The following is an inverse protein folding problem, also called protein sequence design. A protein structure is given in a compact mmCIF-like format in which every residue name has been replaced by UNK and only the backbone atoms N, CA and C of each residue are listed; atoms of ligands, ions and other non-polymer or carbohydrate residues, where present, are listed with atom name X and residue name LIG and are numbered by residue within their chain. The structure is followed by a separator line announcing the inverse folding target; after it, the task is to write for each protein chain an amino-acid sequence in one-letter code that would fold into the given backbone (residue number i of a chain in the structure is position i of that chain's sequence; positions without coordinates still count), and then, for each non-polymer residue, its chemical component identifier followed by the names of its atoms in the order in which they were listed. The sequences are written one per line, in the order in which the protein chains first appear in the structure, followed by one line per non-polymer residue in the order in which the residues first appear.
data_IF_681362044905
#
_entry.id   IF_681362044905
#
_cell.length_a   1.000
_cell.length_b   1.000
_cell.length_c   1.000
_cell.angle_alpha   90.00
_cell.angle_beta   90.00
_cell.angle_gamma   90.00
#
_symmetry.space_group_name_H-M   'P 1'
#
loop_
_entity.id
_entity.type
_entity.pdbx_description
1 polymer ?
#
# COMPACT_ATOMS: atom_id res chain seq x y z
N UNK A 1 -12.71 37.76 -8.32
CA UNK A 1 -13.83 37.11 -8.30
C UNK A 1 -13.49 36.22 -6.76
N UNK A 2 -13.30 35.14 -6.74
CA UNK A 2 -13.00 34.42 -5.58
C UNK A 2 -12.31 35.02 -4.05
N UNK A 3 -11.26 36.04 -4.47
CA UNK A 3 -10.67 36.84 -3.61
C UNK A 3 -11.77 37.79 -2.80
N UNK A 4 -12.67 38.35 -3.28
CA UNK A 4 -13.25 39.14 -2.65
C UNK A 4 -14.80 38.33 -1.72
N UNK A 5 -14.46 37.44 -1.28
CA UNK A 5 -15.08 36.30 -0.71
C UNK A 5 -14.41 36.37 0.47
N UNK A 6 -14.87 36.58 1.81
CA UNK A 6 -14.95 36.85 2.80
C UNK A 6 -14.69 34.81 3.30
N UNK A 7 -13.63 34.77 4.27
CA UNK A 7 -13.48 33.44 5.04
C UNK A 7 -14.57 33.18 6.01
N UNK A 8 -15.58 34.06 6.27
CA UNK A 8 -16.72 33.96 7.10
C UNK A 8 -17.79 33.81 6.57
N UNK A 9 -17.62 33.31 5.45
CA UNK A 9 -19.56 33.06 4.77
C UNK A 9 -18.93 31.55 5.25
N UNK A 10 -20.41 30.79 5.46
CA UNK A 10 -20.71 29.52 5.84
C UNK A 10 -20.21 28.58 5.08
N UNK A 11 -20.35 28.77 3.19
CA UNK A 11 -19.80 28.11 2.09
C UNK A 11 -18.79 28.50 1.27
N UNK A 12 -17.67 29.41 2.14
CA UNK A 12 -15.99 29.57 2.35
C UNK A 12 -14.81 28.08 0.99
N UNK A 13 -15.57 27.10 2.18
CA UNK A 13 -15.09 26.11 1.56
C UNK A 13 -15.29 25.29 0.13
N UNK A 14 -16.54 26.02 -0.38
CA UNK A 14 -17.15 26.29 -1.84
C UNK A 14 -15.93 27.36 -2.90
N UNK A 15 -16.06 28.44 -2.25
CA UNK A 15 -14.77 29.35 -2.62
C UNK A 15 -13.85 28.86 -2.77
N UNK A 16 -12.92 27.62 -1.95
CA UNK A 16 -11.73 27.54 -1.54
C UNK A 16 -11.57 26.50 -3.27
N UNK A 17 -12.12 25.55 -3.06
CA UNK A 17 -12.14 24.45 -4.18
C UNK A 17 -12.09 24.90 -5.23
N UNK A 18 -13.43 25.91 -5.65
CA UNK A 18 -13.06 26.41 -7.20
C UNK A 18 -11.75 27.66 -7.71
N UNK A 19 -11.99 28.64 -6.26
CA UNK A 19 -10.61 29.13 -6.52
C UNK A 19 -9.27 28.09 -7.07
N UNK A 20 -8.24 26.60 -6.32
CA UNK A 20 -7.83 26.11 -6.54
C UNK A 20 -7.92 25.72 -8.00
N UNK A 21 -8.90 25.26 -8.63
CA UNK A 21 -9.18 24.66 -9.78
C UNK A 21 -8.80 26.09 -10.73
N UNK A 22 -9.20 27.38 -10.66
CA UNK A 22 -8.76 28.04 -11.24
C UNK A 22 -7.20 28.53 -11.42
N UNK A 23 -6.99 28.46 -10.20
CA UNK A 23 -5.25 28.77 -10.05
C UNK A 23 -4.53 27.49 -10.63
N UNK A 24 -4.58 26.08 -10.15
CA UNK A 24 -4.45 25.29 -11.63
C UNK A 24 -4.59 25.19 -12.68
N UNK A 25 -5.41 25.49 -13.37
CA UNK A 25 -5.92 25.84 -14.33
C UNK A 25 -5.15 27.13 -15.30
N UNK A 26 -4.62 28.05 -14.21
CA UNK A 26 -3.58 28.95 -14.66
C UNK A 26 -1.96 29.00 -14.70
N UNK A 27 -1.46 27.57 -14.26
CA UNK A 27 -0.51 27.22 -13.88
C UNK A 27 0.26 27.87 -12.49
N UNK A 28 -0.71 28.27 -11.37
CA UNK A 28 -0.19 28.62 -10.56
C UNK A 28 -0.63 27.46 -9.52
N UNK A 29 0.47 26.37 -9.38
CA UNK A 29 -0.02 25.52 -8.85
C UNK A 29 0.82 25.24 -7.40
N UNK A 30 1.67 26.13 -6.60
CA UNK A 30 1.62 26.10 -5.53
C UNK A 30 0.54 27.06 -4.74
N UNK A 31 0.23 28.27 -5.51
CA UNK A 31 -1.27 29.05 -5.24
C UNK A 31 -2.36 27.50 -5.04
N UNK A 32 -2.53 26.98 -5.92
CA UNK A 32 -3.60 26.16 -5.72
C UNK A 32 -3.71 25.03 -4.48
N UNK A 33 -2.19 24.47 -4.07
CA UNK A 33 -2.05 23.70 -3.29
C UNK A 33 -2.22 24.26 -1.65
N UNK A 34 -2.23 25.78 -1.85
CA UNK A 34 -1.97 26.55 -0.46
C UNK A 34 -3.45 26.92 -0.45
N UNK A 35 -4.46 26.98 -0.99
CA UNK A 35 -6.26 27.30 -1.21
C UNK A 35 -6.35 25.89 -0.94
N UNK A 36 -5.73 24.53 -1.17
CA UNK A 36 -6.18 23.35 -0.89
C UNK A 36 -6.03 22.88 0.53
N UNK A 37 -4.86 23.33 1.08
CA UNK A 37 -4.61 23.22 2.11
C UNK A 37 -5.56 24.19 3.37
N UNK A 38 -5.59 24.93 3.13
CA UNK A 38 -6.89 25.96 3.56
C UNK A 38 -8.20 25.37 3.93
N UNK A 39 -8.66 24.79 2.62
CA UNK A 39 -9.60 24.02 2.57
C UNK A 39 -9.17 22.88 3.99
N UNK A 40 -8.74 22.15 3.46
CA UNK A 40 -8.17 20.60 4.26
C UNK A 40 -8.15 21.44 5.75
N UNK A 41 -7.05 22.16 6.61
CA UNK A 41 -7.25 22.67 7.56
C UNK A 41 -8.29 23.14 8.34
N UNK A 42 -9.03 23.62 8.00
CA UNK A 42 -10.47 24.28 8.61
C UNK A 42 -11.61 24.51 7.86
N UNK A 43 -11.91 23.02 7.18
CA UNK A 43 -13.15 22.91 6.73
C UNK A 43 -13.32 21.17 6.42
N UNK A 44 -12.85 20.09 7.64
CA UNK A 44 -13.40 19.00 7.56
C UNK A 44 -14.64 18.00 7.34
N UNK A 45 -15.45 19.06 7.74
CA UNK A 45 -16.77 18.60 7.25
C UNK A 45 -17.62 18.67 5.50
N UNK A 46 -16.81 19.51 4.76
CA UNK A 46 -16.86 19.66 3.52
C UNK A 46 -16.54 18.89 3.00
N UNK A 47 -17.83 18.70 1.59
CA UNK A 47 -17.73 17.53 0.40
C UNK A 47 -16.75 17.63 0.01
N UNK A 48 -16.05 18.56 -0.50
CA UNK A 48 -14.92 18.38 -1.14
C UNK A 48 -13.78 18.01 -1.02
N UNK A 49 -13.11 17.58 0.35
CA UNK A 49 -12.22 17.15 1.22
C UNK A 49 -11.56 16.05 0.36
N UNK A 50 -12.18 15.07 -0.22
CA UNK A 50 -11.40 14.56 -1.17
C UNK A 50 -10.69 14.75 -2.56
N UNK A 51 -11.67 15.43 -3.08
CA UNK A 51 -11.21 16.25 -4.54
C UNK A 51 -10.26 17.44 -4.23
N UNK A 52 -10.33 18.25 -3.09
CA UNK A 52 -9.31 19.16 -2.68
C UNK A 52 -7.57 18.19 -2.57
N UNK A 53 -8.04 17.14 -1.98
CA UNK A 53 -6.38 16.37 -2.11
C UNK A 53 -6.30 15.72 -3.25
N UNK A 54 -6.82 15.51 -3.77
CA UNK A 54 -7.02 14.49 -5.18
C UNK A 54 -6.36 15.69 -6.27
N UNK A 55 -6.66 16.71 -5.87
CA UNK A 55 -6.35 18.20 -6.84
C UNK A 55 -4.82 18.53 -6.38
N UNK A 56 -4.01 18.47 -5.16
CA UNK A 56 -3.42 18.83 -4.14
C UNK A 56 -2.40 18.02 -5.06
N UNK A 57 -2.42 16.46 -4.66
CA UNK A 57 -1.45 15.56 -4.79
C UNK A 57 -0.82 15.57 -6.68
N UNK A 58 -2.19 16.14 -7.83
CA UNK A 58 -1.81 16.29 -9.13
C UNK A 58 -1.07 17.81 -8.87
N UNK A 59 -1.16 18.80 -8.61
CA UNK A 59 -0.55 19.57 -8.27
C UNK A 59 1.18 19.30 -7.81
N UNK A 60 1.10 18.80 -6.56
CA UNK A 60 2.23 18.10 -6.13
C UNK A 60 3.16 17.62 -7.35
N UNK A 61 2.63 16.76 -7.55
CA UNK A 61 2.93 15.61 -8.50
C UNK A 61 3.72 16.45 -9.93
N UNK A 62 3.10 17.48 -10.22
CA UNK A 62 3.29 18.25 -11.68
C UNK A 62 4.62 19.09 -11.01
N UNK A 63 4.85 19.80 -9.57
CA UNK A 63 5.76 20.64 -8.82
C UNK A 63 6.99 19.67 -9.17
N UNK A 64 6.82 18.27 -8.88
CA UNK A 64 8.47 17.08 -8.46
C UNK A 64 7.88 16.71 -6.95
N UNK A 65 7.25 17.44 -5.99
CA UNK A 65 6.95 16.87 -4.98
C UNK A 65 5.76 15.59 -4.48
N UNK A 66 6.78 14.92 -5.17
CA UNK A 66 6.25 13.31 -5.65
C UNK A 66 5.98 12.59 -3.48
N UNK A 67 6.72 13.00 -2.68
CA UNK A 67 6.58 12.57 -1.36
C UNK A 67 5.01 12.67 -0.87
N UNK A 68 4.51 14.09 -1.08
CA UNK A 68 3.27 14.65 -1.01
C UNK A 68 2.66 14.61 -1.37
N UNK A 69 2.73 14.14 -2.88
CA UNK A 69 1.67 13.44 -3.62
C UNK A 69 0.94 12.07 -2.90
N UNK A 70 2.11 11.74 -2.94
CA UNK A 70 1.98 10.30 -2.22
C UNK A 70 1.00 10.24 -0.98
N UNK A 71 1.18 11.19 -0.12
CA UNK A 71 0.75 11.31 1.42
C UNK A 71 -0.86 11.76 1.03
N UNK A 72 -1.14 12.97 0.08
CA UNK A 72 -2.23 12.92 -0.19
C UNK A 72 -3.20 12.16 -0.81
N UNK A 73 -2.78 11.00 -1.86
CA UNK A 73 -3.26 10.22 -2.27
C UNK A 73 -3.72 8.98 -1.55
N UNK A 74 -2.67 8.83 0.13
CA UNK A 74 -2.52 7.50 0.50
C UNK A 74 -3.92 7.74 1.41
N UNK A 75 -3.91 9.11 1.68
CA UNK A 75 -5.32 9.99 2.90
C UNK A 75 -6.48 9.52 2.11
N UNK A 76 -6.75 9.55 1.18
CA UNK A 76 -8.08 9.27 -0.05
C UNK A 76 -7.98 7.79 -0.06
N UNK A 77 -7.35 7.11 -0.36
CA UNK A 77 -7.17 5.33 -0.45
C UNK A 77 -7.34 4.64 1.15
N UNK A 78 -6.78 5.58 2.41
CA UNK A 78 -7.14 5.08 3.92
C UNK A 78 -8.62 5.90 3.80
N UNK A 79 -9.12 6.60 3.63
CA UNK A 79 -10.57 6.81 3.66
C UNK A 79 -11.20 5.92 3.21
N UNK A 80 -11.35 5.07 1.90
CA UNK A 80 -11.71 3.77 1.74
C UNK A 80 -11.84 2.66 2.74
N UNK A 81 -10.96 2.65 2.91
CA UNK A 81 -10.93 0.86 3.87
C UNK A 81 -11.69 1.52 5.06
N UNK A 82 -11.64 3.16 5.54
CA UNK A 82 -12.01 3.50 6.81
C UNK A 82 -13.87 3.51 6.70
N UNK A 83 -13.86 3.52 5.64
CA UNK A 83 -15.44 3.52 5.36
C UNK A 83 -15.51 2.00 5.10
N UNK A 84 -15.12 1.31 4.59
CA UNK A 84 -15.62 -0.37 4.62
C UNK A 84 -15.46 -0.77 5.91
N UNK A 85 -14.62 -0.52 7.11
CA UNK A 85 -14.38 -0.93 8.31
C UNK A 85 -15.95 0.11 8.97
N UNK A 86 -16.50 0.94 8.86
CA UNK A 86 -17.51 1.92 9.72
C UNK A 86 -18.83 0.87 8.66
N UNK A 87 -18.54 0.86 7.62
CA UNK A 87 -20.03 -0.15 7.22
C UNK A 87 -20.23 -1.52 8.26
N UNK A 88 -19.16 -2.17 8.05
CA UNK A 88 -18.82 -3.50 9.07
C UNK A 88 -19.67 -2.87 10.51
N UNK A 89 -18.97 -2.08 11.04
CA UNK A 89 -19.64 -1.65 12.33
C UNK A 89 -20.88 -1.28 12.84
N UNK A 90 -21.44 -0.77 11.01
CA UNK A 90 -23.29 -0.50 11.16
C UNK A 90 -23.52 -2.05 10.74
N UNK A 91 -23.01 -2.92 9.91
CA UNK A 91 -23.76 -4.23 10.06
C UNK A 91 -23.70 -4.80 11.17
N UNK A 92 -22.73 -5.13 11.84
CA UNK A 92 -23.04 -5.76 13.67
C UNK A 92 -23.67 -5.11 14.02
N UNK A 93 -24.11 -3.73 14.11
CA UNK A 93 -25.45 -2.80 15.02
C UNK A 93 -26.68 -3.25 14.52
N UNK A 94 -26.67 -3.76 13.16
CA UNK A 94 -27.95 -4.37 12.60
C UNK A 94 -27.84 -5.42 12.85
N UNK A 95 -27.13 -6.09 13.26
CA UNK A 95 -27.12 -7.47 13.50
C UNK A 95 -27.88 -7.94 15.33
N UNK A 96 -26.82 -6.90 16.01
CA UNK A 96 -27.41 -6.72 17.33
C UNK A 96 -28.79 -6.58 17.71
N UNK A 97 -29.32 -5.70 16.94
CA UNK A 97 -30.58 -5.12 17.16
C UNK A 97 -32.03 -5.91 16.42
N UNK A 98 -31.08 -6.87 15.86
CA UNK A 98 -31.92 -8.07 15.62
C UNK A 98 -31.81 -9.14 16.42
N UNK A 99 -30.92 -9.57 17.14
CA UNK A 99 -30.45 -10.33 18.03
C UNK A 99 -31.64 -10.11 19.29
N UNK A 100 -31.76 -8.72 19.86
CA UNK A 100 -32.10 -7.76 20.74
C UNK A 100 -34.10 -7.88 20.61
N UNK A 101 -34.27 -7.87 19.42
CA UNK A 101 -35.62 -7.99 18.80
C UNK A 101 -36.17 -9.54 19.08
N UNK A 102 -35.11 -10.26 18.76
CA UNK A 102 -35.60 -11.79 18.84
C UNK A 102 -35.51 -12.45 20.24
N UNK A 103 -34.69 -12.05 20.83
CA UNK A 103 -34.88 -11.88 22.60
C UNK A 103 -36.10 -11.70 23.47
N UNK A 104 -36.25 -10.23 22.80
CA UNK A 104 -37.72 -9.77 23.21
C UNK A 104 -39.07 -10.55 23.16
N UNK A 105 -39.01 -11.62 21.86
CA UNK A 105 -40.00 -12.66 21.26
C UNK A 105 -39.95 -13.48 21.97
N UNK A 106 -38.72 -14.07 22.30
CA UNK A 106 -38.65 -15.04 23.18
C UNK A 106 -38.41 -14.98 24.58
N UNK A 107 -38.53 -13.96 25.37
CA UNK A 107 -39.06 -13.13 26.33
C UNK A 107 -40.14 -13.53 26.68
N UNK A 108 -40.79 -13.05 25.66
CA UNK A 108 -42.47 -12.81 26.12
C UNK A 108 -42.85 -14.49 25.71
N UNK A 109 -42.45 -15.13 25.51
CA UNK A 109 -42.89 -16.94 25.19
C UNK A 109 -42.45 -17.53 26.30
N UNK A 110 -41.58 -16.89 27.10
CA UNK A 110 -40.62 -17.42 28.36
C UNK A 110 -41.48 -16.97 29.61
N UNK A 111 -42.17 -16.19 29.28
CA UNK A 111 -43.27 -15.41 30.22
C UNK A 111 -44.11 -16.11 30.59
N UNK A 112 -45.13 -16.58 29.12
CA UNK A 112 -46.23 -17.39 29.00
C UNK A 112 -45.74 -18.58 29.91
N UNK A 113 -44.92 -19.24 29.30
CA UNK A 113 -43.98 -20.69 29.95
C UNK A 113 -43.78 -20.20 31.47
N UNK A 114 -43.65 -19.21 32.29
CA UNK A 114 -43.64 -19.02 33.70
C UNK A 114 -42.02 -19.80 34.25
N UNK A 115 -41.03 -20.24 33.02
CA UNK A 115 -39.64 -20.70 33.20
C UNK A 115 -38.95 -19.19 33.75
N UNK A 116 -38.61 -19.20 34.91
CA UNK A 116 -37.87 -18.14 35.31
C UNK A 116 -36.28 -18.32 35.08
N UNK A 117 -35.47 -19.56 34.97
CA UNK A 117 -34.44 -19.66 34.63
C UNK A 117 -34.10 -19.07 32.90
N UNK A 118 -34.60 -19.54 32.11
CA UNK A 118 -34.69 -18.70 31.16
C UNK A 118 -34.84 -17.50 30.76
N UNK A 119 -35.93 -16.82 31.62
CA UNK A 119 -35.73 -15.41 31.68
C UNK A 119 -34.70 -14.85 32.05
N UNK A 120 -34.27 -15.20 32.92
CA UNK A 120 -32.81 -14.53 33.34
C UNK A 120 -31.62 -14.89 32.42
N UNK A 121 -31.52 -15.72 32.12
CA UNK A 121 -30.65 -15.93 30.52
C UNK A 121 -30.78 -14.75 29.47
N UNK A 122 -32.49 -14.75 29.41
CA UNK A 122 -32.20 -13.97 28.34
C UNK A 122 -32.15 -12.72 28.57
N UNK A 123 -32.51 -12.25 29.64
CA UNK A 123 -31.99 -10.74 30.31
C UNK A 123 -30.47 -10.32 30.23
N UNK A 124 -29.83 -11.09 30.81
CA UNK A 124 -28.22 -11.37 30.83
C UNK A 124 -27.63 -11.36 29.71
N UNK A 125 -28.26 -12.23 28.39
CA UNK A 125 -27.76 -12.12 27.27
C UNK A 125 -28.50 -10.27 26.63
N UNK A 126 -29.63 -9.68 26.82
CA UNK A 126 -30.04 -8.08 26.54
C UNK A 126 -28.91 -7.13 27.02
N UNK A 127 -28.59 -7.11 28.38
CA UNK A 127 -28.07 -6.53 28.97
C UNK A 127 -26.71 -6.87 28.46
N UNK A 128 -25.53 -7.84 28.32
CA UNK A 128 -25.11 -7.64 27.58
C UNK A 128 -24.77 -7.49 25.66
N UNK A 129 -25.60 -7.72 25.31
CA UNK A 129 -25.88 -7.21 24.12
C UNK A 129 -25.96 -5.54 23.92
N UNK A 130 -26.54 -4.48 25.10
CA UNK A 130 -27.07 -3.40 25.21
C UNK A 130 -25.17 -2.81 25.71
N UNK A 131 -24.64 -3.48 26.23
CA UNK A 131 -23.50 -2.93 26.48
C UNK A 131 -22.29 -2.83 25.15
N UNK A 132 -22.54 -4.59 24.78
CA UNK A 132 -21.53 -4.33 23.20
C UNK A 132 -22.17 -2.95 22.04
N UNK A 133 -23.05 -3.27 22.19
CA UNK A 133 -23.45 -2.05 21.03
C UNK A 133 -23.22 -0.61 21.65
N UNK A 134 -23.25 -0.13 23.04
CA UNK A 134 -22.45 0.95 23.50
C UNK A 134 -20.92 1.16 23.58
N UNK A 135 -20.31 -0.12 23.77
CA UNK A 135 -18.95 -0.42 23.71
C UNK A 135 -18.67 -0.32 22.20
N UNK A 136 -19.46 -0.80 21.13
CA UNK A 136 -19.43 -0.47 19.59
C UNK A 136 -19.27 1.05 18.99
N UNK A 137 -19.13 2.14 20.18
CA UNK A 137 -19.20 3.51 19.35
C UNK A 137 -17.56 3.54 19.50
N UNK A 138 -16.95 3.81 18.46
CA UNK A 138 -15.94 3.84 17.71
C UNK A 138 -14.95 5.08 18.39
N UNK A 139 -15.14 5.40 19.16
CA UNK A 139 -14.02 6.13 20.77
C UNK A 139 -12.81 4.79 20.62
N UNK A 140 -13.07 3.66 20.71
CA UNK A 140 -11.78 3.27 21.27
C UNK A 140 -11.35 1.97 19.72
N UNK A 141 -11.56 2.46 19.00
CA UNK A 141 -10.15 2.44 17.58
C UNK A 141 -9.24 3.37 17.91
N UNK A 142 -8.02 3.23 18.57
CA UNK A 142 -6.79 3.82 18.10
C UNK A 142 -7.07 3.73 16.49
N UNK A 143 -6.08 4.76 15.89
CA UNK A 143 -5.33 4.65 14.42
C UNK A 143 -5.19 3.27 14.23
N UNK A 144 -5.58 2.46 14.18
CA UNK A 144 -4.92 0.62 13.94
C UNK A 144 -4.43 0.88 12.40
N UNK A 145 -4.98 1.76 11.67
CA UNK A 145 -4.38 1.64 10.26
C UNK A 145 -3.12 2.27 9.85
N UNK A 146 -3.27 3.73 10.81
CA UNK A 146 -1.50 4.08 10.56
C UNK A 146 -0.57 3.53 11.37
N UNK A 147 -0.68 2.63 12.41
CA UNK A 147 -0.15 1.85 13.24
C UNK A 147 0.18 0.57 12.47
N UNK A 148 -0.84 0.10 11.79
CA UNK A 148 -0.34 -1.19 10.90
C UNK A 148 0.05 -0.79 9.38
N UNK A 149 0.12 0.06 9.35
CA UNK A 149 0.66 0.82 7.86
C UNK A 149 2.22 1.29 8.15
N UNK A 150 2.25 1.96 9.58
CA UNK A 150 3.80 2.21 10.32
C UNK A 150 3.96 0.71 10.36
N UNK A 151 3.57 0.13 11.27
CA UNK A 151 4.12 -2.09 11.55
C UNK A 151 4.12 -2.51 9.82
N UNK A 152 3.82 -2.51 8.49
CA UNK A 152 3.90 -3.00 7.75
C UNK A 152 5.06 -2.23 6.93
N UNK A 153 4.97 -1.05 7.27
CA UNK A 153 6.53 -0.41 6.30
C UNK A 153 7.63 -0.79 6.96
N UNK A 154 7.44 -0.49 8.21
CA UNK A 154 8.87 -1.22 9.34
C UNK A 154 8.99 -2.68 8.74
N UNK A 155 8.07 -3.60 8.73
CA UNK A 155 8.08 -5.03 8.46
C UNK A 155 9.16 -5.13 6.91
N UNK A 156 8.50 -4.19 5.75
CA UNK A 156 8.63 -3.81 4.08
C UNK A 156 10.32 -3.65 4.83
N UNK A 157 10.58 -2.51 5.18
CA UNK A 157 11.94 -1.64 5.55
C UNK A 157 12.80 -2.99 5.74
N UNK A 158 12.67 -3.28 6.87
CA UNK A 158 12.93 -4.77 7.36
C UNK A 158 13.60 -5.98 6.36
N UNK A 159 12.55 -6.33 5.82
CA UNK A 159 13.23 -6.95 4.70
C UNK A 159 14.20 -6.81 3.34
N UNK A 160 13.27 -5.37 3.03
CA UNK A 160 14.50 -4.47 2.26
C UNK A 160 15.66 -4.54 2.75
N UNK A 161 16.13 -4.33 4.15
CA UNK A 161 17.32 -4.08 4.92
C UNK A 161 18.17 -5.20 4.79
N UNK A 162 17.11 -6.76 5.08
CA UNK A 162 17.81 -8.20 4.98
C UNK A 162 18.40 -8.38 3.56
N UNK A 163 17.43 -8.34 2.43
CA UNK A 163 18.09 -8.20 1.41
C UNK A 163 18.94 -7.55 1.01
N UNK A 164 19.06 -6.25 1.04
CA UNK A 164 20.20 -5.25 1.03
C UNK A 164 21.96 -5.85 1.69
N UNK A 165 21.64 -6.90 3.07
CA UNK A 165 22.54 -7.14 3.51
C UNK A 165 23.30 -8.34 2.91
N UNK A 166 22.19 -9.70 2.56
CA UNK A 166 22.83 -10.47 1.39
C UNK A 166 23.37 -9.99 0.29
N UNK A 167 22.76 -8.86 -0.53
CA UNK A 167 23.34 -8.28 -2.09
C UNK A 167 25.05 -7.91 -0.95
N UNK A 168 24.80 -7.43 -0.38
CA UNK A 168 26.39 -6.62 0.35
C UNK A 168 27.42 -8.48 0.15
N UNK A 169 26.61 -8.78 1.32
CA UNK A 169 27.72 -10.51 0.98
C UNK A 169 28.10 -10.58 0.18
N UNK A 170 27.31 -11.15 -1.47
CA UNK A 170 27.40 -11.43 -2.88
C UNK A 170 27.92 -10.05 -2.99
N UNK A 171 28.25 -8.75 -2.67
CA UNK A 171 28.91 -8.39 -3.53
C UNK A 171 30.44 -8.08 -2.90
N UNK A 172 30.49 -8.44 -1.84
CA UNK A 172 31.71 -8.57 -1.55
C UNK A 172 32.54 -9.80 -1.38
N UNK A 173 32.15 -10.80 -1.75
CA UNK A 173 32.62 -11.66 -2.55
C UNK A 173 33.12 -11.92 -3.64
N UNK A 174 32.15 -11.09 -4.37
CA UNK A 174 32.63 -10.87 -5.83
C UNK A 174 33.08 -9.49 -6.32
N UNK A 175 33.29 -8.94 -5.11
CA UNK A 175 35.13 -7.54 -5.35
C UNK A 175 34.29 -6.25 -6.07
N UNK A 176 32.70 -6.60 -6.42
CA UNK A 176 32.18 -5.37 -6.70
C UNK A 176 32.17 -3.99 -5.65
N UNK A 177 32.84 -3.26 -5.65
CA UNK A 177 33.26 -2.52 -4.15
C UNK A 177 32.29 -1.27 -4.43
N UNK A 178 32.28 -0.36 -5.86
CA UNK A 178 30.82 0.33 -5.84
C UNK A 178 29.66 -0.05 -5.17
N UNK A 179 29.22 -0.76 -6.36
CA UNK A 179 27.71 -1.65 -5.76
C UNK A 179 27.72 -2.14 -4.44
N UNK A 180 29.04 -2.48 -3.88
CA UNK A 180 28.91 -2.69 -2.39
C UNK A 180 28.60 -1.37 -1.68
N UNK A 181 29.31 -0.05 -2.00
CA UNK A 181 29.23 0.94 -1.30
C UNK A 181 27.63 1.61 -1.74
N UNK A 182 26.77 1.36 -2.55
CA UNK A 182 25.76 1.84 -3.21
C UNK A 182 25.19 1.20 -2.24
N UNK A 183 24.86 -0.31 -1.61
CA UNK A 183 24.31 -1.01 -1.58
C UNK A 183 24.42 -0.52 0.75
N UNK A 184 25.32 -0.28 0.79
CA UNK A 184 25.51 0.39 2.20
C UNK A 184 25.28 1.39 2.43
N UNK A 185 25.39 2.35 1.39
CA UNK A 185 24.30 3.75 1.34
C UNK A 185 23.03 3.41 1.34
N UNK A 186 21.96 2.43 0.64
CA UNK A 186 21.07 2.61 0.70
C UNK A 186 20.22 2.21 1.93
N UNK A 187 20.77 1.08 2.76
CA UNK A 187 20.77 0.38 3.35
C UNK A 187 20.96 1.22 4.96
N UNK A 188 21.47 2.01 5.07
CA UNK A 188 22.12 3.64 5.80
C UNK A 188 20.51 4.61 5.88
N UNK A 189 20.17 4.52 4.55
CA UNK A 189 19.30 5.40 4.38
C UNK A 189 17.72 4.84 4.72
N UNK A 190 17.84 3.51 4.29
CA UNK A 190 16.22 2.66 5.10
C UNK A 190 16.32 2.63 6.36
N UNK A 191 17.50 2.19 7.04
CA UNK A 191 17.66 2.47 8.33
C UNK A 191 17.34 3.74 9.27
N UNK A 192 17.94 4.68 8.97
CA UNK A 192 17.31 5.77 8.56
C UNK A 192 15.66 6.34 9.15
N UNK A 193 15.12 5.59 7.69
CA UNK A 193 13.84 6.14 7.54
C UNK A 193 13.02 5.20 8.70
N UNK A 194 13.53 3.61 9.01
CA UNK A 194 13.25 2.83 10.29
C UNK A 194 13.12 3.80 11.29
N UNK A 195 14.60 3.90 11.72
CA UNK A 195 14.76 5.15 12.40
C UNK A 195 13.53 6.42 13.18
N UNK A 196 13.13 6.71 12.02
CA UNK A 196 12.09 7.58 11.66
C UNK A 196 10.62 7.19 12.19
N UNK A 197 10.15 6.00 11.56
CA UNK A 197 9.09 5.39 11.71
C UNK A 197 9.16 4.80 13.69
N UNK A 198 10.12 4.23 13.33
CA UNK A 198 10.40 3.81 15.38
C UNK A 198 9.86 4.99 16.45
N UNK A 199 10.12 6.44 15.82
CA UNK A 199 9.49 7.37 16.68
C UNK A 199 7.65 7.40 16.86
N UNK A 200 7.09 6.87 15.72
CA UNK A 200 6.00 6.70 15.70
C UNK A 200 4.95 5.43 16.13
N UNK A 201 6.21 4.59 17.16
CA UNK A 201 5.52 3.37 17.34
C UNK A 201 5.00 3.65 19.14
N UNK A 202 4.98 4.71 19.78
CA UNK A 202 4.32 5.52 20.76
C UNK A 202 3.00 6.22 20.88
N UNK A 203 2.36 6.07 19.28
CA UNK A 203 1.14 6.54 18.92
C UNK A 203 0.37 5.54 18.79
N UNK A 204 -0.23 5.74 20.69
CA UNK A 204 -0.74 4.46 20.61
C UNK A 204 -2.32 4.80 20.40
N UNK A 205 -2.81 5.81 20.33
CA UNK A 205 -4.40 6.61 20.05
C UNK A 205 -3.97 8.00 19.22
N UNK A 206 -4.69 7.68 17.56
CA UNK A 206 -4.79 8.64 17.07
C UNK A 206 -6.51 8.07 17.36
N UNK A 207 -7.27 9.52 16.74
CA UNK A 207 -8.74 8.44 16.48
C UNK A 207 -9.38 9.08 14.50
N UNK A 208 -9.72 7.49 14.59
CA UNK A 208 -9.64 6.82 12.81
C UNK A 208 -10.89 8.35 12.58
N UNK A 209 -11.81 8.38 13.66
CA UNK A 209 -12.79 9.49 13.30
C UNK A 209 -12.51 10.94 13.23
N UNK A 210 -11.30 11.58 14.07
CA UNK A 210 -10.95 13.24 13.34
C UNK A 210 -9.68 12.94 12.16
N UNK A 211 -9.46 11.55 11.81
CA UNK A 211 -8.46 11.27 11.22
C UNK A 211 -9.67 11.75 9.70
N UNK A 212 -10.35 10.68 9.08
CA UNK A 212 -11.56 10.69 8.25
C UNK A 212 -12.76 11.09 8.50
N UNK A 213 -13.01 12.43 8.51
CA UNK A 213 -14.60 12.69 9.39
C UNK A 213 -15.49 12.72 8.12
N UNK A 214 -15.36 12.89 6.78
CA UNK A 214 -15.80 12.61 5.54
C UNK A 214 -16.23 10.98 5.18
N UNK A 215 -15.64 10.23 5.53
CA UNK A 215 -15.62 8.60 5.62
C UNK A 215 -16.73 8.31 6.58
N UNK A 216 -16.27 9.03 7.72
CA UNK A 216 -17.64 8.70 8.65
C UNK A 216 -18.96 9.11 8.77
N UNK A 217 -19.22 10.51 7.81
CA UNK A 217 -19.91 11.44 7.41
C UNK A 217 -20.87 10.38 6.18
N UNK A 218 -20.17 10.23 5.49
CA UNK A 218 -20.95 9.04 4.14
C UNK A 218 -21.40 7.49 5.04
N UNK A 219 -20.48 6.90 5.68
CA UNK A 219 -20.85 5.80 6.00
C UNK A 219 -22.24 6.05 6.96
N UNK A 220 -22.56 7.07 8.01
CA UNK A 220 -23.31 7.20 8.97
C UNK A 220 -24.52 7.73 7.90
N UNK A 221 -24.83 8.62 7.08
CA UNK A 221 -25.94 8.47 6.19
C UNK A 221 -26.59 7.84 5.22
N UNK A 222 -25.34 6.87 4.71
CA UNK A 222 -25.94 5.47 4.31
C UNK A 222 -26.53 4.47 5.47
N UNK A 223 -26.23 4.19 6.61
CA UNK A 223 -26.82 3.43 7.70
C UNK A 223 -27.77 4.41 8.15
N UNK A 224 -28.14 5.21 7.79
CA UNK A 224 -29.65 6.20 8.22
C UNK A 224 -30.05 5.70 7.61
N UNK A 225 -30.30 5.87 6.20
CA UNK A 225 -30.70 5.83 5.10
C UNK A 225 -31.79 4.46 5.03
N UNK A 226 -30.74 3.47 5.19
CA UNK A 226 -30.88 1.86 4.97
C UNK A 226 -31.94 1.68 6.17
N UNK A 227 -31.32 2.57 7.31
CA UNK A 227 -32.48 2.23 8.65
C UNK A 227 -34.14 2.90 7.97
N UNK A 228 -33.88 4.13 7.17
CA UNK A 228 -35.38 4.62 6.91
C UNK A 228 -36.20 3.90 5.77
N UNK A 229 -35.59 2.85 5.14
CA UNK A 229 -35.91 2.20 3.70
C UNK A 229 -36.19 0.69 4.84
N UNK A 230 -35.84 0.25 5.76
CA UNK A 230 -36.02 -0.90 6.73
C UNK A 230 -37.31 -0.65 7.42
N UNK A 231 -37.61 0.64 7.99
CA UNK A 231 -38.58 1.19 8.73
C UNK A 231 -39.84 1.50 7.65
N UNK A 232 -39.87 2.15 6.54
CA UNK A 232 -40.80 1.97 5.63
C UNK A 232 -41.06 0.84 4.81
N UNK A 233 -40.28 -0.36 4.88
CA UNK A 233 -40.96 -1.52 4.73
C UNK A 233 -41.45 -2.10 5.79
N UNK A 234 -40.79 -2.12 7.05
CA UNK A 234 -42.03 -2.55 7.93
C UNK A 234 -43.30 -1.66 8.85
N UNK A 235 -43.64 -0.48 8.27
CA UNK A 235 -44.73 -0.16 8.27
C UNK A 235 -45.70 -0.53 7.22
N UNK A 236 -45.32 -0.76 5.93
CA UNK A 236 -46.03 -1.16 5.20
C UNK A 236 -46.73 -2.72 4.91
N UNK A 237 -45.64 -3.47 5.71
CA UNK A 237 -46.23 -4.87 6.57
C UNK A 237 -47.06 -5.06 7.69
N UNK A 238 -46.73 -3.98 8.27
CA UNK A 238 -47.80 -3.82 9.73
C UNK A 238 -49.00 -3.04 9.23
N UNK A 239 -48.77 -2.63 8.54
CA UNK A 239 -50.59 -1.59 7.60
C UNK A 239 -50.87 -2.85 6.65
N UNK A 240 -50.68 -3.71 6.34
CA UNK A 240 -50.78 -4.99 5.32
C UNK A 240 -51.94 -5.43 6.50
N UNK A 241 -51.09 -6.06 7.85
CA UNK A 241 -51.82 -7.35 8.93
C UNK A 241 -52.42 -6.47 9.65
N UNK A 242 -52.82 -4.89 9.94
CA UNK A 242 -53.89 -4.22 10.36
C UNK A 242 -55.05 -3.88 9.26
N UNK A 243 -54.56 -4.23 7.95
CA UNK A 243 -55.57 -4.25 7.05
C UNK A 243 -56.35 -5.58 7.05
N UNK A 244 -55.44 -6.59 6.91
CA UNK A 244 -56.18 -7.94 7.16
C UNK A 244 -57.06 -8.17 8.70
N UNK A 245 -56.21 -7.70 9.82
CA UNK A 245 -57.48 -7.90 11.00
C UNK A 245 -58.58 -6.69 11.48
N UNK A 246 -58.45 -5.48 10.56
CA UNK A 246 -59.87 -4.77 10.25
C UNK A 246 -60.79 -5.33 9.73
N UNK A 247 -59.97 -6.56 8.24
CA UNK A 247 -61.36 -7.21 7.64
C UNK A 247 -62.25 -8.51 8.31
N UNK A 248 -60.96 -9.30 9.12
CA UNK A 248 -61.37 -10.36 10.29
C UNK A 248 -62.30 -10.15 10.95
N UNK A 249 -62.12 -8.86 11.88
CA UNK A 249 -62.86 -8.22 12.93
C UNK A 249 -64.11 -7.59 12.45
N UNK A 250 -64.34 -7.09 10.97
CA UNK A 250 -65.57 -6.73 10.71
C UNK A 250 -66.37 -7.66 10.32
N UNK A 251 -65.82 -9.50 10.00
CA UNK A 251 -66.52 -10.28 9.79
C UNK A 251 -67.50 -11.23 11.28
N UNK A 252 -65.93 -11.05 12.30
CA UNK A 252 -66.55 -11.50 13.63
C UNK A 252 -67.59 -10.13 14.60
N UNK A 253 -67.54 -8.98 13.80
CA UNK A 253 -68.49 -8.25 14.62
C UNK A 253 -69.51 -8.58 13.92
N UNK A 254 -69.66 -9.13 12.36
CA UNK A 254 -71.38 -9.57 11.69
C UNK A 254 -71.54 -10.38 12.48
N UNK A 255 -70.88 -11.63 12.74
CA UNK A 255 -71.49 -12.79 13.46
C UNK A 255 -71.87 -12.56 14.49
N UNK A 256 -71.58 -11.84 15.66
CA UNK A 256 -71.76 -11.44 17.19
C UNK A 256 -72.86 -10.83 17.31
N UNK A 257 -73.15 -9.65 15.82
CA UNK A 257 -74.46 -9.06 15.98
C UNK A 257 -75.43 -10.05 15.47
N UNK A 258 -75.04 -10.88 14.38
CA UNK A 258 -76.58 -12.12 14.10
C UNK A 258 -76.63 -13.03 15.17
N UNK A 259 -75.81 -12.91 16.19
CA UNK A 259 -75.93 -14.53 17.26
C UNK A 259 -76.58 -13.38 18.27
N UNK A 260 -76.19 -12.05 18.31
CA UNK A 260 -77.12 -10.92 19.77
C UNK A 260 -75.98 -11.82 20.52
N UNK A 261 -74.80 -11.43 20.51
CA UNK A 261 -73.63 -12.17 21.84
C UNK A 261 -73.03 -10.49 22.07
N UNK A 262 -73.88 -9.55 23.06
CA UNK A 262 -73.13 -8.60 23.15
C UNK A 262 -71.80 -8.45 24.23
N UNK A 263 -72.03 -8.99 24.94
CA UNK A 263 -70.31 -9.35 25.35
C UNK A 263 -69.33 -9.71 24.64
N UNK A 264 -69.47 -10.76 23.44
CA UNK A 264 -68.86 -10.43 22.35
C UNK A 264 -68.22 -9.49 21.38
N UNK A 265 -69.56 -8.81 21.45
CA UNK A 265 -69.83 -7.19 20.68
C UNK A 265 -68.35 -6.20 21.23
N UNK A 266 -68.74 -5.69 22.43
CA UNK A 266 -68.61 -4.72 23.20
C UNK A 266 -66.67 -5.32 22.89
N UNK A 267 -65.94 -6.33 22.82
CA UNK A 267 -64.95 -6.82 23.38
C UNK A 267 -64.44 -6.78 21.66
N UNK A 268 -65.05 -6.65 21.00
CA UNK A 268 -64.75 -6.47 19.35
C UNK A 268 -64.83 -5.15 18.76
N UNK A 269 -65.44 -4.53 19.58
CA UNK A 269 -65.69 -3.03 19.10
C UNK A 269 -64.54 -2.17 19.42
N UNK A 270 -63.95 -2.71 21.09
CA UNK A 270 -62.64 -2.35 21.80
C UNK A 270 -61.48 -2.46 21.12
N UNK A 271 -61.62 -3.93 20.29
CA UNK A 271 -60.12 -4.05 19.49
C UNK A 271 -60.39 -3.33 17.96
N UNK A 272 -61.31 -2.91 17.66
CA UNK A 272 -61.57 -1.98 16.55
C UNK A 272 -61.10 -1.14 16.66
N UNK A 273 -61.10 -0.10 17.76
CA UNK A 273 -61.05 1.19 18.42
C UNK A 273 -59.07 1.03 18.69
N UNK A 274 -58.67 -0.07 19.18
CA UNK A 274 -57.47 -0.39 19.16
C UNK A 274 -56.54 -0.42 17.86
N UNK A 275 -57.44 -1.25 16.97
CA UNK A 275 -56.64 -1.17 15.54
C UNK A 275 -56.62 -0.01 14.73
N UNK A 276 -57.43 1.17 14.55
CA UNK A 276 -57.82 2.13 14.84
C UNK A 276 -56.33 3.12 15.04
N UNK A 277 -56.57 3.20 16.43
CA UNK A 277 -55.18 3.69 17.24
C UNK A 277 -54.08 3.42 16.56
N UNK A 278 -53.93 2.37 16.36
CA UNK A 278 -52.86 1.67 16.19
C UNK A 278 -52.28 2.05 14.70
N UNK A 279 -53.23 2.67 13.67
CA UNK A 279 -53.53 2.92 12.05
C UNK A 279 -53.06 4.16 12.33
N UNK A 280 -53.60 5.24 12.36
CA UNK A 280 -52.90 6.69 13.68
C UNK A 280 -51.55 6.68 13.64
N UNK A 281 -51.38 6.24 14.76
CA UNK A 281 -49.67 5.76 14.65
C UNK A 281 -48.65 5.68 13.51
N UNK A 282 -49.19 4.75 12.84
CA UNK A 282 -48.25 4.04 11.84
C UNK A 282 -48.64 5.14 10.11
N UNK A 283 -49.74 5.92 10.86
CA UNK A 283 -50.05 7.07 10.01
C UNK A 283 -48.99 8.31 9.54
N UNK A 284 -48.58 8.55 11.69
CA UNK A 284 -47.64 9.03 12.03
C UNK A 284 -45.97 9.29 11.76
N UNK A 285 -45.65 7.96 11.64
CA UNK A 285 -44.66 7.15 11.23
C UNK A 285 -44.28 7.01 9.76
N UNK A 286 -45.05 7.42 9.07
CA UNK A 286 -45.35 7.43 8.03
C UNK A 286 -44.59 8.60 7.36
N UNK A 287 -45.43 9.51 8.24
CA UNK A 287 -45.02 11.14 8.11
C UNK A 287 -43.69 11.45 8.56
N UNK A 288 -43.27 10.59 9.52
CA UNK A 288 -41.82 11.13 9.99
C UNK A 288 -40.80 10.40 9.03
N UNK A 289 -40.67 9.25 8.38
CA UNK A 289 -39.87 8.26 7.78
C UNK A 289 -40.07 9.30 6.44
N UNK A 290 -41.14 9.98 5.99
CA UNK A 290 -41.01 10.59 4.85
C UNK A 290 -39.95 12.26 4.79
N UNK A 291 -40.18 12.66 5.56
CA UNK A 291 -39.67 13.85 6.22
C UNK A 291 -38.00 13.89 6.75
N UNK A 292 -37.73 12.68 7.37
CA UNK A 292 -36.47 12.64 7.77
C UNK A 292 -35.98 12.05 6.36
N UNK A 293 -36.24 12.45 5.04
CA UNK A 293 -34.99 12.24 3.93
C UNK A 293 -33.73 12.95 3.86
N UNK A 294 -32.65 12.23 4.72
CA UNK A 294 -31.58 12.59 4.47
C UNK A 294 -31.14 13.25 3.19
N UNK A 295 -30.44 14.10 2.93
CA UNK A 295 -29.97 14.70 1.44
C UNK A 295 -28.77 13.89 0.85
N UNK A 296 -28.72 13.16 -0.22
CA UNK A 296 -27.93 12.91 -0.52
C UNK A 296 -26.57 13.35 -0.78
N UNK A 297 -25.65 12.65 -0.13
CA UNK A 297 -23.76 13.54 -0.45
C UNK A 297 -23.26 13.29 -1.45
N UNK A 298 -23.58 14.47 -2.28
CA UNK A 298 -23.00 14.90 -3.44
C UNK A 298 -20.92 15.34 -3.44
N UNK A 299 -20.34 14.19 -2.86
CA UNK A 299 -19.11 13.55 -1.96
C UNK A 299 -17.99 12.67 -3.60
N UNK A 300 -18.85 12.73 -4.17
CA UNK A 300 -17.93 11.57 -5.16
C UNK A 300 -17.03 10.77 -4.85
N UNK A 301 -17.38 9.52 -3.83
CA UNK A 301 -16.33 9.30 -2.70
C UNK A 301 -15.30 8.23 -3.39
N UNK A 302 -16.40 7.42 -4.17
CA UNK A 302 -16.59 5.95 -4.83
C UNK A 302 -15.17 6.51 -5.86
N UNK A 303 -15.34 7.46 -6.88
CA UNK A 303 -14.55 8.23 -7.77
C UNK A 303 -13.36 8.48 -7.22
N UNK A 304 -13.42 9.30 -6.09
CA UNK A 304 -12.12 10.06 -5.84
C UNK A 304 -11.08 8.79 -5.10
N UNK A 305 -11.57 7.89 -4.59
CA UNK A 305 -10.94 7.06 -4.07
C UNK A 305 -10.32 5.85 -5.20
N UNK A 306 -10.90 5.33 -6.45
CA UNK A 306 -10.57 5.19 -7.48
C UNK A 306 -9.47 5.80 -8.11
N UNK A 307 -9.33 6.63 -8.05
CA UNK A 307 -8.66 7.95 -9.12
C UNK A 307 -7.14 7.88 -8.05
N UNK A 308 -7.67 7.38 -6.65
CA UNK A 308 -6.51 7.56 -5.66
C UNK A 308 -5.30 6.45 -5.74
N UNK A 309 -6.20 5.24 -5.64
CA UNK A 309 -5.39 4.09 -6.09
C UNK A 309 -4.69 4.05 -7.50
N UNK A 310 -5.43 4.19 -8.78
CA UNK A 310 -4.65 4.51 -9.85
C UNK A 310 -3.71 5.70 -9.79
N UNK A 311 -3.39 6.94 -9.29
CA UNK A 311 -2.71 7.60 -9.12
C UNK A 311 -1.51 7.42 -8.57
N UNK A 312 -1.49 6.71 -7.25
CA UNK A 312 -0.35 5.49 -6.23
C UNK A 312 0.12 4.80 -7.32
N UNK A 313 -0.69 4.00 -8.13
CA UNK A 313 -0.46 3.10 -9.13
C UNK A 313 0.62 3.45 -10.58
N UNK A 314 0.47 4.58 -10.62
CA UNK A 314 1.11 5.48 -11.95
C UNK A 314 1.91 6.36 -11.19
N UNK A 315 2.55 6.56 -10.27
CA UNK A 315 3.21 7.30 -9.46
C UNK A 315 4.63 6.02 -9.08
N UNK A 316 4.03 5.07 -8.82
CA UNK A 316 5.37 3.50 -8.63
C UNK A 316 5.95 3.16 -10.03
N UNK A 317 4.84 2.73 -10.92
CA UNK A 317 4.92 3.51 -12.36
C UNK A 317 6.07 3.68 -12.82
N UNK A 318 6.09 5.16 -12.51
CA UNK A 318 6.85 6.16 -13.15
C UNK A 318 8.43 6.46 -12.35
N UNK A 319 8.53 5.90 -11.45
CA UNK A 319 9.36 5.62 -10.41
C UNK A 319 10.57 4.43 -10.80
N UNK A 320 9.56 2.95 -11.21
CA UNK A 320 10.40 1.64 -11.59
C UNK A 320 10.82 2.03 -12.95
N UNK A 321 10.16 2.97 -13.63
CA UNK A 321 10.71 2.91 -15.07
C UNK A 321 11.33 4.55 -15.09
N UNK A 322 11.89 5.36 -14.33
CA UNK A 322 13.08 5.84 -13.83
C UNK A 322 14.06 4.99 -13.09
N UNK A 323 13.76 4.43 -12.60
CA UNK A 323 15.14 2.99 -12.19
C UNK A 323 15.63 1.93 -13.12
N UNK A 324 14.63 1.78 -13.98
CA UNK A 324 15.04 0.80 -15.11
C UNK A 324 16.12 1.80 -16.12
N UNK A 325 15.70 2.57 -16.49
CA UNK A 325 16.46 3.95 -17.16
C UNK A 325 17.73 4.07 -16.36
N UNK A 326 17.79 3.84 -15.62
CA UNK A 326 18.86 4.23 -15.08
C UNK A 326 19.93 3.02 -14.77
N UNK A 327 19.06 2.27 -14.73
CA UNK A 327 19.29 0.40 -15.16
C UNK A 327 20.35 0.14 -16.58
N UNK A 328 19.77 0.73 -17.23
CA UNK A 328 19.97 0.40 -18.73
C UNK A 328 21.37 1.60 -19.16
N UNK A 329 21.50 3.04 -18.84
CA UNK A 329 22.59 3.57 -18.69
C UNK A 329 23.72 3.09 -17.91
N UNK A 330 23.38 2.40 -16.96
CA UNK A 330 24.83 2.18 -16.34
C UNK A 330 25.14 0.59 -17.15
N UNK A 331 24.43 -0.42 -17.72
CA UNK A 331 24.58 -1.23 -18.62
C UNK A 331 25.18 -0.93 -19.62
N UNK A 332 24.91 0.35 -20.51
CA UNK A 332 25.60 0.89 -21.65
C UNK A 332 27.00 1.05 -21.39
N UNK A 333 27.30 1.58 -19.72
CA UNK A 333 28.62 2.09 -19.12
C UNK A 333 29.05 0.62 -19.26
N UNK A 334 29.06 -0.33 -18.91
CA UNK A 334 29.64 -1.39 -18.44
C UNK A 334 29.64 -2.04 -19.69
N UNK A 335 29.03 -2.12 -21.01
CA UNK A 335 29.66 -2.77 -22.13
C UNK A 335 30.17 -1.67 -22.59
N UNK A 336 30.55 -0.37 -23.08
CA UNK A 336 31.88 0.43 -22.92
C UNK A 336 33.11 0.43 -22.14
N UNK A 337 32.94 -0.08 -20.75
CA UNK A 337 34.26 -0.52 -20.26
C UNK A 337 34.99 -1.61 -20.44
N UNK A 338 33.66 -2.97 -20.94
CA UNK A 338 33.75 -4.03 -21.17
C UNK A 338 34.70 -3.90 -22.72
N UNK A 339 34.36 -3.20 -23.61
CA UNK A 339 35.30 -3.18 -24.81
C UNK A 339 36.51 -2.26 -24.72
N UNK A 340 36.58 -1.12 -23.79
CA UNK A 340 37.66 -1.34 -23.37
C UNK A 340 39.04 -1.87 -23.24
N UNK A 341 38.53 -2.59 -22.36
CA UNK A 341 39.25 -3.72 -21.55
C UNK A 341 39.62 -4.89 -22.44
N UNK A 342 38.42 -5.03 -23.54
CA UNK A 342 38.74 -6.56 -24.82
C UNK A 342 39.94 -5.45 -25.57
N UNK A 343 39.63 -4.20 -25.22
CA UNK A 343 40.96 -3.59 -26.79
C UNK A 343 42.19 -3.65 -26.05
N UNK A 344 42.39 -2.97 -24.40
CA UNK A 344 43.41 -3.54 -24.09
C UNK A 344 43.90 -4.61 -24.05
N UNK A 345 43.20 -5.56 -23.72
CA UNK A 345 43.87 -6.94 -23.36
C UNK A 345 44.03 -7.54 -25.04
N UNK A 346 43.95 -6.85 -26.18
CA UNK A 346 44.29 -7.38 -27.19
C UNK A 346 45.84 -6.54 -27.66
N UNK A 347 45.14 -5.19 -26.57
CA UNK A 347 46.94 -4.04 -27.09
C UNK A 347 48.23 -5.29 -26.00
N UNK A 348 47.99 -5.43 -25.04
CA UNK A 348 48.78 -6.58 -24.33
C UNK A 348 49.17 -7.84 -25.02
N UNK A 349 48.25 -8.56 -25.40
CA UNK A 349 48.57 -9.65 -26.01
C UNK A 349 49.21 -9.38 -27.58
N UNK A 350 49.36 -8.53 -28.19
CA UNK A 350 49.94 -7.53 -29.26
C UNK A 350 51.63 -7.41 -28.20
N UNK A 351 52.01 -6.76 -27.46
CA UNK A 351 53.08 -6.03 -26.73
C UNK A 351 53.71 -7.16 -26.20
N UNK A 352 52.87 -8.87 -25.81
CA UNK A 352 53.73 -9.89 -25.36
C UNK A 352 54.10 -11.02 -26.19
N UNK A 353 53.57 -11.28 -27.41
CA UNK A 353 54.24 -11.86 -29.16
C UNK A 353 55.30 -10.30 -29.26
N UNK A 354 55.06 -9.38 -29.20
CA UNK A 354 56.11 -8.14 -30.14
C UNK A 354 57.61 -9.07 -28.60
N UNK A 355 57.62 -8.94 -27.44
CA UNK A 355 59.16 -9.05 -26.12
C UNK A 355 58.99 -10.46 -26.84
N UNK A 356 58.47 -11.20 -27.14
CA UNK A 356 59.21 -13.07 -27.10
C UNK A 356 59.49 -12.70 -28.21
N UNK A 357 58.86 -12.34 -29.93
CA UNK A 357 60.05 -12.04 -30.53
C UNK A 357 61.28 -11.33 -30.61
N UNK A 358 61.54 -10.41 -29.73
CA UNK A 358 62.60 -9.36 -29.23
C UNK A 358 63.60 -10.49 -28.37
N UNK A 359 63.19 -11.32 -27.46
CA UNK A 359 63.72 -12.17 -26.68
C UNK A 359 64.32 -13.62 -27.58
N UNK A 360 63.20 -14.00 -28.43
CA UNK A 360 64.16 -14.83 -29.82
C UNK A 360 65.14 -14.07 -30.63
N UNK A 361 64.89 -12.92 -30.49
CA UNK A 361 66.01 -12.30 -31.53
C UNK A 361 67.00 -12.21 -30.49
N UNK A 362 67.12 -11.72 -29.24
CA UNK A 362 68.36 -12.00 -28.33
C UNK A 362 69.19 -12.71 -27.72
N UNK A 363 68.23 -14.17 -27.67
CA UNK A 363 68.72 -15.54 -27.70
C UNK A 363 69.42 -15.96 -28.57
N UNK A 364 69.13 -15.20 -29.86
CA UNK A 364 70.03 -15.65 -31.12
C UNK A 364 71.24 -14.82 -31.58
N UNK A 365 71.19 -13.52 -30.85
CA UNK A 365 72.39 -12.94 -31.17
C UNK A 365 73.09 -13.68 -29.85
N UNK A 366 73.03 -13.68 -28.69
CA UNK A 366 74.06 -14.18 -27.79
C UNK A 366 74.11 -15.88 -28.52
N UNK A 367 73.50 -16.20 -28.43
CA UNK A 367 74.05 -17.84 -29.75
C UNK A 367 75.30 -17.47 -30.56
N UNK A 368 74.91 -16.50 -31.42
CA UNK A 368 76.12 -15.81 -32.13
C UNK A 368 77.63 -15.68 -31.72
N UNK A 369 77.23 -14.56 -30.60
CA UNK A 369 78.24 -13.85 -29.76
C UNK A 369 79.12 -15.62 -29.18
N UNK A 370 78.54 -16.64 -28.28
CA UNK A 370 79.03 -17.23 -27.99
C UNK A 370 79.75 -18.35 -28.93
N UNK A 371 78.94 -18.34 -30.48
CA UNK A 371 79.92 -19.21 -31.36
C UNK A 371 81.19 -18.49 -31.76
N UNK A 372 81.34 -16.97 -32.33
CA UNK A 372 82.43 -16.09 -31.86
C UNK A 372 83.41 -16.27 -30.79
N UNK A 373 82.91 -16.09 -29.88
CA UNK A 373 84.09 -16.33 -28.66
C UNK A 373 84.30 -17.98 -29.07
N UNK A 374 83.71 -18.91 -28.75
CA UNK A 374 84.12 -19.88 -29.24
C UNK A 374 85.10 -20.30 -30.41
N UNK A 375 85.01 -19.52 -31.32
CA UNK A 375 85.66 -19.47 -32.06
C UNK A 375 87.62 -18.38 -31.99
N UNK A 376 87.01 -17.43 -31.57
CA UNK A 376 88.48 -16.61 -31.18
C UNK A 376 88.78 -17.73 -30.03
N UNK A 377 88.72 -18.38 -29.28
CA UNK A 377 89.07 -19.17 -27.96
C UNK A 377 89.91 -20.33 -28.92
N UNK A 378 89.06 -20.69 -30.18
CA UNK A 378 89.61 -22.23 -30.80
C UNK A 378 90.88 -21.34 -31.80
N UNK A 379 90.70 -20.32 -32.35
CA UNK A 379 91.81 -19.64 -32.81
C UNK A 379 93.06 -19.02 -32.08
N UNK A 380 92.61 -18.39 -30.67
CA UNK A 380 94.20 -18.41 -29.94
C UNK A 380 94.84 -19.56 -29.17
N UNK A 381 93.90 -20.53 -29.39
CA UNK A 381 94.49 -21.91 -28.83
C UNK A 381 95.27 -22.38 -30.18
N UNK A 382 94.64 -22.41 -31.33
CA UNK A 382 95.46 -22.72 -32.57
C UNK A 382 97.19 -22.14 -32.48
N UNK A 383 96.72 -20.37 -32.26
CA UNK A 383 97.76 -19.92 -32.89
C UNK A 383 98.91 -19.65 -31.04
N UNK A 384 98.86 -20.37 -30.67
CA UNK A 384 99.26 -20.05 -28.93
C UNK A 384 99.34 -21.27 -28.35
N UNK A 385 98.78 -22.39 -28.66
CA UNK A 385 99.20 -23.64 -27.89
C UNK A 385 99.34 -25.09 -28.79
N UNK A 386 98.80 -24.72 -29.91
CA UNK A 386 98.66 -26.13 -30.70
C UNK A 386 100.30 -26.01 -31.61
N UNK A 387 100.71 -25.78 -31.87
CA UNK A 387 101.86 -25.85 -32.57
C UNK A 387 103.16 -25.51 -31.43
N UNK A 388 103.13 -25.39 -30.00
CA UNK A 388 103.92 -25.81 -28.77
C UNK A 388 103.72 -26.58 -28.30
N UNK A 389 102.60 -27.54 -29.23
CA UNK A 389 102.31 -29.01 -27.89
C UNK A 389 102.24 -30.19 -29.09
N UNK A 390 102.30 -29.70 -30.45
CA UNK A 390 102.01 -30.88 -31.36
C UNK A 390 103.19 -30.70 -32.65
N UNK A 391 104.28 -31.56 -33.01
CA UNK A 391 105.57 -31.30 -33.79
C UNK A 391 105.31 -32.34 -34.94
N UNK A 392 103.96 -33.30 -34.75
CA UNK A 392 103.80 -33.81 -36.54
C UNK A 392 102.37 -34.14 -36.39
N UNK A 393 101.48 -33.79 -38.12
CA UNK A 393 100.75 -34.43 -38.37
C UNK A 393 100.15 -35.85 -38.68
N UNK A 394 100.96 -36.24 -38.67
CA UNK A 394 101.27 -38.34 -39.66
C UNK A 394 101.24 -38.85 -38.26
N UNK A 395 100.04 -39.73 -37.65
CA UNK A 395 100.12 -41.05 -37.30
C UNK A 395 100.69 -42.20 -37.90
N UNK A 396 101.76 -42.87 -37.28
CA UNK A 396 102.16 -44.09 -37.99
C UNK A 396 101.57 -44.72 -37.34
N UNK A 397 100.68 -45.65 -38.00
CA UNK A 397 99.95 -47.01 -37.69
C UNK A 397 101.19 -47.61 -36.95
N UNK A 398 100.70 -48.36 -35.64
CA UNK A 398 101.16 -49.78 -34.95
C UNK A 398 100.20 -50.23 -35.23
N UNK A 399 99.85 -51.32 -35.55
CA UNK A 399 98.37 -53.05 -35.28
C UNK A 399 98.73 -53.19 -33.34
N UNK A 400 98.03 -53.34 -32.56
CA UNK A 400 97.67 -54.84 -32.17
C UNK A 400 96.38 -54.71 -31.44
N UNK A 401 95.42 -56.10 -32.63
CA UNK A 401 94.23 -56.73 -31.76
C UNK A 401 93.54 -56.61 -30.77
N UNK A 402 92.63 -55.83 -30.50
CA UNK A 402 91.27 -56.95 -30.33
C UNK A 402 91.03 -57.81 -29.10
N UNK A 403 89.78 -58.36 -28.83
CA UNK A 403 88.81 -57.82 -28.45
C UNK A 403 88.50 -57.24 -26.94
N UNK A 404 87.46 -57.00 -26.31
CA UNK A 404 85.77 -57.89 -27.58
C UNK A 404 84.76 -57.12 -26.40
N UNK A 405 83.81 -57.17 -27.10
CA UNK A 405 82.14 -56.51 -26.88
C UNK A 405 81.70 -56.74 -25.63
N UNK A 406 81.18 -56.24 -24.83
CA UNK A 406 79.60 -56.39 -24.51
C UNK A 406 78.86 -54.64 -23.61
#
# INVERSE_FOLDING_TARGET
LFESISDKFDNYHVALIAKAWTEFRLGRLKSAVNDLDMLFWNYLDSNYLYEAMMLSAHCNRILGNIPESLRELRYVENAKKTFTLLNAYNDERKQIVNILHQLSTLEEKVLLQNDPYAYYEIRLLQDKLLLLMQTLDSHNLPGVHFVEEVNAEHTNILELIQKLQDYQRITETLGYNELRRNIVKTRNRLLHSLKILQKFKDIRQVDILADYPLAQKQSNLKYQQELLKNMAASIKKERQQIQQYRKELSQLIKLAQEQKNMDVLSKLEFQQEGLETLTQKLEAFMVFVSESKYADLDTDFEKWTDFSGFGMSDLDFMRMKAVENQIIAYNRNVETINNVLKYRQKQVLIQMEDLAEKEKQLQEQLRRQKIQQLRQKQKEYFLNEYFDTRTSEVERHSKKDSPDTK
#
